data_IF_631509680793
#
_entry.id   IF_631509680793
#
_cell.length_a   1.000
_cell.length_b   1.000
_cell.length_c   1.000
_cell.angle_alpha   90.00
_cell.angle_beta   90.00
_cell.angle_gamma   90.00
#
_symmetry.space_group_name_H-M   'P 1'
#
loop_
_entity.id
_entity.type
_entity.pdbx_description
1 polymer ?
#
# COMPACT_ATOMS: atom_id res chain seq x y z
N UNK A 1 12.56 12.25 -39.37
CA UNK A 1 13.88 12.72 -39.11
C UNK A 1 14.33 12.32 -37.67
N UNK A 2 15.29 12.09 -37.14
CA UNK A 2 15.66 11.96 -35.73
C UNK A 2 17.30 12.97 -35.17
N UNK A 3 17.28 14.16 -35.44
CA UNK A 3 18.25 15.01 -34.95
C UNK A 3 18.00 16.27 -34.43
N UNK A 4 18.89 16.72 -33.71
CA UNK A 4 18.86 18.12 -32.88
C UNK A 4 20.14 18.01 -32.55
N UNK A 5 19.81 19.70 -32.84
CA UNK A 5 20.72 20.98 -32.10
C UNK A 5 21.32 20.58 -30.55
N UNK A 6 22.34 20.86 -29.59
CA UNK A 6 22.42 21.38 -28.24
C UNK A 6 22.04 22.92 -28.36
N UNK A 7 21.55 23.38 -27.44
CA UNK A 7 21.31 25.29 -27.67
C UNK A 7 22.82 25.63 -28.04
N UNK A 8 22.91 26.51 -28.54
CA UNK A 8 24.01 27.17 -29.22
C UNK A 8 25.33 26.45 -29.98
N UNK A 9 24.86 25.13 -30.45
CA UNK A 9 25.93 24.36 -31.23
C UNK A 9 25.43 24.18 -32.31
N UNK A 10 26.10 24.62 -33.35
CA UNK A 10 26.40 23.76 -34.65
C UNK A 10 25.94 22.98 -35.25
N UNK A 11 26.20 21.79 -34.58
CA UNK A 11 26.23 20.15 -34.91
C UNK A 11 24.65 19.73 -34.59
N UNK A 12 24.57 18.79 -35.26
CA UNK A 12 22.97 18.34 -35.47
C UNK A 12 23.65 16.61 -35.11
N UNK A 13 23.21 16.22 -33.67
CA UNK A 13 23.28 14.89 -33.77
C UNK A 13 22.19 14.33 -34.24
N UNK A 14 22.31 12.90 -34.33
CA UNK A 14 21.59 12.26 -34.71
C UNK A 14 21.22 11.14 -34.02
N UNK A 15 20.19 10.65 -33.51
CA UNK A 15 19.46 9.91 -32.45
C UNK A 15 18.65 8.92 -32.91
N UNK A 16 19.50 7.67 -32.49
CA UNK A 16 18.23 6.29 -32.52
C UNK A 16 17.75 6.23 -31.62
N UNK A 17 16.48 5.75 -31.04
CA UNK A 17 15.98 5.27 -29.49
C UNK A 17 14.53 5.24 -29.19
N UNK A 18 14.13 3.86 -29.02
CA UNK A 18 12.92 3.32 -28.36
C UNK A 18 12.40 4.10 -27.37
N UNK A 19 11.22 4.74 -27.69
CA UNK A 19 10.45 5.42 -26.72
C UNK A 19 9.43 4.34 -26.16
N UNK A 20 9.54 4.06 -24.60
CA UNK A 20 8.62 3.30 -23.60
C UNK A 20 8.29 4.46 -22.81
N UNK A 21 6.94 4.93 -22.31
CA UNK A 21 6.27 5.97 -21.46
C UNK A 21 5.19 4.94 -20.92
N UNK A 22 4.91 6.04 -19.59
CA UNK A 22 3.89 5.19 -18.65
C UNK A 22 3.06 6.40 -17.76
N UNK A 23 2.11 6.40 -18.03
CA UNK A 23 0.86 7.43 -17.51
C UNK A 23 -0.49 7.03 -16.67
N UNK A 24 -0.65 7.69 -15.70
CA UNK A 24 -1.69 7.04 -14.56
C UNK A 24 -3.19 8.02 -15.08
N UNK A 25 -2.75 9.06 -16.07
CA UNK A 25 -3.77 10.24 -16.41
C UNK A 25 -4.33 9.41 -17.47
N UNK A 26 -5.46 9.88 -17.55
CA UNK A 26 -6.36 9.66 -18.79
C UNK A 26 -6.03 10.92 -20.00
N UNK A 27 -4.91 10.46 -21.01
CA UNK A 27 -4.75 11.58 -21.77
C UNK A 27 -5.27 11.79 -22.79
N UNK A 28 -6.54 11.36 -23.14
CA UNK A 28 -7.54 11.54 -23.90
C UNK A 28 -8.74 12.57 -23.19
N UNK A 29 -8.66 12.70 -21.77
CA UNK A 29 -9.07 13.99 -21.23
C UNK A 29 -8.49 14.64 -20.75
N UNK A 30 -7.31 14.52 -21.10
CA UNK A 30 -5.83 15.91 -20.59
C UNK A 30 -6.19 16.79 -22.21
N UNK A 31 -6.54 16.10 -23.37
CA UNK A 31 -5.90 16.78 -24.61
C UNK A 31 -7.44 17.49 -24.73
N UNK A 32 -8.75 16.93 -24.07
CA UNK A 32 -9.57 17.75 -24.12
C UNK A 32 -10.16 18.91 -23.27
N UNK A 33 -9.30 18.65 -22.13
CA UNK A 33 -9.03 20.09 -21.47
C UNK A 33 -8.22 20.68 -22.09
N UNK A 34 -7.63 20.80 -22.86
CA UNK A 34 -6.52 21.25 -23.56
C UNK A 34 -4.78 21.33 -22.47
N UNK A 35 -4.20 20.47 -21.49
CA UNK A 35 -3.56 20.36 -20.86
C UNK A 35 -2.22 19.55 -21.53
N UNK A 36 -2.72 18.98 -22.44
CA UNK A 36 -2.20 17.95 -23.18
C UNK A 36 -1.84 17.81 -24.88
N UNK A 37 -0.56 17.88 -25.33
CA UNK A 37 -1.19 18.04 -26.60
C UNK A 37 -0.95 16.54 -27.68
N UNK A 38 -2.11 16.92 -28.62
CA UNK A 38 -2.39 16.27 -29.63
C UNK A 38 -1.67 15.80 -30.56
N UNK A 39 -0.62 16.40 -31.06
CA UNK A 39 0.56 16.32 -32.30
C UNK A 39 1.64 15.02 -31.18
N UNK A 40 1.51 14.99 -29.88
CA UNK A 40 2.49 14.71 -28.96
C UNK A 40 1.60 13.07 -28.49
N UNK A 41 0.86 13.01 -28.40
CA UNK A 41 -0.75 11.80 -28.31
C UNK A 41 -0.32 11.27 -29.50
N UNK A 42 -0.58 11.59 -30.86
CA UNK A 42 -0.40 10.51 -31.90
C UNK A 42 1.10 10.02 -31.92
N UNK A 43 2.02 10.86 -31.49
CA UNK A 43 3.36 10.09 -32.14
C UNK A 43 3.75 9.53 -30.25
N UNK A 44 2.90 9.29 -29.07
CA UNK A 44 3.59 8.38 -28.11
C UNK A 44 2.54 7.28 -28.37
N UNK A 45 0.72 7.47 -28.45
CA UNK A 45 -0.10 6.24 -28.22
C UNK A 45 0.18 5.08 -29.91
N UNK A 46 0.95 4.77 -30.23
CA UNK A 46 1.00 3.93 -31.30
C UNK A 46 0.56 2.14 -30.51
N UNK A 47 1.63 1.95 -29.93
CA UNK A 47 0.72 0.58 -29.15
C UNK A 47 0.77 0.73 -27.74
N UNK A 48 -0.74 0.84 -27.00
CA UNK A 48 -0.82 0.55 -25.56
C UNK A 48 -0.85 -0.21 -25.07
N UNK A 49 -0.41 -0.49 -24.22
CA UNK A 49 -1.04 -1.73 -23.19
C UNK A 49 -1.84 -0.76 -21.94
N UNK A 50 -2.66 -1.52 -21.89
CA UNK A 50 -3.64 -1.41 -20.74
C UNK A 50 -3.21 -1.99 -19.43
N UNK A 51 -2.73 -1.59 -18.14
CA UNK A 51 -2.28 -2.12 -16.99
C UNK A 51 -3.28 -2.04 -16.48
N UNK A 52 -4.51 -3.00 -15.76
CA UNK A 52 -5.60 -3.03 -15.07
C UNK A 52 -4.92 -2.70 -13.16
N UNK A 53 -5.93 -2.48 -12.96
CA UNK A 53 -6.08 -2.13 -11.15
C UNK A 53 -5.63 -3.59 -11.08
N UNK A 54 -5.42 -3.67 -9.55
CA UNK A 54 -5.18 -5.19 -8.46
C UNK A 54 -6.41 -5.79 -8.88
N UNK A 55 -7.08 -4.76 -8.30
CA UNK A 55 -8.59 -5.38 -7.83
C UNK A 55 -9.71 -6.31 -9.30
N UNK A 56 -8.77 -5.60 -10.29
CA UNK A 56 -9.58 -6.67 -11.71
C UNK A 56 -8.99 -7.58 -12.01
N UNK A 57 -7.41 -8.02 -11.18
CA UNK A 57 -6.63 -8.98 -11.28
C UNK A 57 -6.64 -10.33 -10.07
N UNK A 58 -7.81 -10.28 -9.15
CA UNK A 58 -7.58 -10.78 -8.06
C UNK A 58 -6.78 -12.10 -7.66
N UNK A 59 -7.07 -12.61 -8.80
CA UNK A 59 -6.45 -13.83 -9.16
C UNK A 59 -4.40 -14.16 -9.02
N UNK A 60 -3.93 -12.80 -9.01
CA UNK A 60 -3.09 -12.45 -9.00
C UNK A 60 -2.70 -12.35 -7.47
N UNK A 61 -3.45 -11.94 -6.23
CA UNK A 61 -2.81 -11.89 -5.43
C UNK A 61 -2.38 -12.74 -4.80
N UNK A 62 -2.79 -13.94 -4.81
CA UNK A 62 -1.30 -15.33 -3.72
C UNK A 62 -0.56 -15.21 -4.43
N UNK A 63 0.00 -15.09 -5.64
CA UNK A 63 1.16 -15.02 -6.50
C UNK A 63 1.86 -13.98 -5.88
N UNK A 64 1.17 -12.74 -5.66
CA UNK A 64 1.81 -11.65 -5.52
C UNK A 64 2.51 -11.63 -3.83
N UNK A 65 1.82 -12.08 -3.29
CA UNK A 65 1.59 -11.80 -1.71
C UNK A 65 2.93 -12.63 -1.14
N UNK A 66 2.76 -14.06 -1.73
CA UNK A 66 3.91 -14.86 -1.91
C UNK A 66 5.11 -14.93 -2.49
N UNK A 67 4.96 -13.90 -3.48
CA UNK A 67 6.77 -13.48 -3.67
C UNK A 67 7.21 -12.37 -3.02
N UNK A 68 6.36 -11.78 -2.79
CA UNK A 68 6.85 -10.54 -1.45
C UNK A 68 7.34 -10.90 -0.56
N UNK A 69 6.54 -11.70 0.64
CA UNK A 69 6.69 -12.77 1.32
C UNK A 69 8.11 -13.50 1.42
N UNK A 70 8.51 -14.05 -0.07
CA UNK A 70 9.98 -14.41 -0.04
C UNK A 70 10.74 -13.47 -0.10
N UNK A 71 10.74 -12.05 -0.72
CA UNK A 71 11.10 -11.41 -1.21
C UNK A 71 11.91 -10.51 0.42
N UNK A 72 10.92 -10.57 1.23
CA UNK A 72 11.18 -9.58 1.98
C UNK A 72 11.82 -10.83 3.79
N UNK A 73 11.81 -11.86 3.33
CA UNK A 73 11.57 -13.14 4.59
C UNK A 73 13.32 -13.39 4.49
N UNK A 74 13.74 -13.18 3.28
CA UNK A 74 15.36 -13.08 2.88
C UNK A 74 15.92 -11.95 3.71
N UNK A 75 15.46 -10.60 4.20
CA UNK A 75 16.01 -9.74 4.28
C UNK A 75 15.87 -9.84 6.29
N UNK A 76 14.79 -10.63 6.69
CA UNK A 76 14.11 -10.19 7.94
C UNK A 76 14.78 -11.90 8.61
N UNK A 77 15.45 -12.70 7.84
CA UNK A 77 16.43 -13.95 8.67
C UNK A 77 15.30 -15.49 8.35
N UNK A 78 14.51 -15.47 7.35
CA UNK A 78 13.76 -16.45 6.95
C UNK A 78 12.63 -16.56 8.14
N UNK A 79 12.30 -16.15 9.00
CA UNK A 79 11.14 -16.69 9.98
C UNK A 79 9.89 -16.82 9.54
N UNK A 80 9.49 -16.17 8.73
CA UNK A 80 7.70 -16.86 8.24
C UNK A 80 8.10 -17.56 6.85
N UNK A 81 7.11 -18.70 7.13
CA UNK A 81 7.48 -19.59 5.63
C UNK A 81 6.43 -19.28 5.01
N UNK A 82 5.07 -19.11 5.50
CA UNK A 82 3.67 -19.11 4.80
C UNK A 82 2.72 -18.27 5.40
N UNK A 83 1.61 -18.00 3.97
CA UNK A 83 0.18 -16.95 4.50
C UNK A 83 -0.52 -17.97 4.87
N UNK A 84 -1.47 -17.91 5.83
CA UNK A 84 -2.66 -18.63 6.12
C UNK A 84 -3.46 -18.32 4.93
N UNK A 85 -4.78 -19.34 4.86
CA UNK A 85 -5.52 -19.88 4.10
C UNK A 85 -6.51 -18.44 4.19
N UNK A 86 -6.99 -18.02 5.48
CA UNK A 86 -7.75 -16.67 6.34
C UNK A 86 -6.99 -15.54 5.64
N UNK A 87 -5.84 -15.18 5.72
CA UNK A 87 -5.19 -14.33 5.25
C UNK A 87 -5.24 -13.68 4.05
N UNK A 88 -5.24 -15.15 3.38
CA UNK A 88 -5.12 -15.06 1.72
C UNK A 88 -6.56 -14.29 1.40
N UNK A 89 -7.42 -14.57 2.06
CA UNK A 89 -8.86 -14.89 1.91
C UNK A 89 -9.22 -12.90 2.12
N UNK A 90 -8.50 -12.67 2.96
CA UNK A 90 -8.46 -11.43 3.46
C UNK A 90 -8.13 -10.27 2.55
N UNK A 91 -6.79 -10.82 1.96
CA UNK A 91 -6.18 -10.13 0.87
C UNK A 91 -6.84 -10.48 -0.52
N UNK A 92 -7.99 -10.88 -0.78
CA UNK A 92 -8.40 -11.10 -2.20
C UNK A 92 -9.79 -10.35 -1.66
N UNK A 93 -10.29 -10.16 -0.17
CA UNK A 93 -11.64 -9.55 -0.73
C UNK A 93 -11.32 -8.05 -0.57
N UNK A 94 -10.22 -7.21 -0.34
CA UNK A 94 -9.73 -6.09 -0.51
C UNK A 94 -9.54 -5.26 -1.52
N UNK A 95 -10.16 -3.99 -1.92
CA UNK A 95 -10.08 -3.32 -3.19
C UNK A 95 -9.00 -2.99 -3.53
N UNK A 96 -7.76 -2.68 -2.59
CA UNK A 96 -6.59 -2.55 -3.59
C UNK A 96 -6.39 -1.00 -3.93
N UNK A 97 -6.35 0.04 -3.19
CA UNK A 97 -6.27 1.36 -3.91
C UNK A 97 -5.17 1.31 -4.22
N UNK A 98 -4.17 1.80 -3.16
CA UNK A 98 -2.84 1.74 -3.91
C UNK A 98 -2.16 0.35 -4.60
N UNK A 99 -3.26 -0.63 -5.26
CA UNK A 99 -2.76 -1.30 -6.11
C UNK A 99 -2.05 -2.41 -5.36
N UNK A 100 -0.77 -3.11 -6.63
CA UNK A 100 0.50 -3.62 -5.72
C UNK A 100 1.29 -3.14 -5.18
N UNK A 101 1.79 -1.44 -4.91
CA UNK A 101 2.09 -1.18 -3.92
C UNK A 101 1.66 -1.36 -2.60
N UNK A 102 0.23 -0.96 -2.38
CA UNK A 102 -0.16 -1.28 -0.43
C UNK A 102 0.04 -2.57 -0.89
N UNK A 103 -0.09 -3.70 -1.53
CA UNK A 103 -0.07 -5.21 -1.52
C UNK A 103 1.56 -5.49 -0.78
N UNK A 104 2.44 -4.83 -1.16
CA UNK A 104 3.70 -5.39 -1.02
C UNK A 104 4.16 -4.37 0.10
N UNK A 105 3.64 -3.37 0.65
CA UNK A 105 3.60 -2.87 2.06
C UNK A 105 2.47 -3.95 3.23
N UNK A 106 1.83 -3.32 3.00
CA UNK A 106 0.67 -4.48 3.76
C UNK A 106 1.70 -6.28 4.14
N UNK A 107 2.14 -6.80 3.24
CA UNK A 107 3.00 -8.09 2.92
C UNK A 107 4.33 -7.85 3.54
N UNK A 108 4.82 -6.78 3.28
CA UNK A 108 6.19 -6.29 4.23
C UNK A 108 5.88 -6.08 5.50
N UNK A 109 5.19 -5.12 6.24
CA UNK A 109 4.91 -5.60 7.42
C UNK A 109 3.99 -6.05 7.99
N UNK A 110 3.25 -6.95 7.50
CA UNK A 110 3.01 -8.40 8.06
C UNK A 110 4.21 -9.50 8.43
N UNK A 111 5.00 -9.27 7.38
CA UNK A 111 6.57 -10.02 7.80
C UNK A 111 7.22 -9.60 8.87
N UNK A 112 6.82 -8.46 9.23
CA UNK A 112 8.02 -7.83 10.35
C UNK A 112 6.94 -7.71 11.91
N UNK A 113 5.58 -7.58 11.77
CA UNK A 113 4.88 -7.85 12.97
C UNK A 113 4.85 -9.44 13.10
N UNK A 114 4.71 -10.24 12.16
CA UNK A 114 4.60 -11.86 12.51
C UNK A 114 5.59 -12.41 13.64
N UNK A 115 5.65 -12.81 14.78
CA UNK A 115 6.06 -13.54 15.67
C UNK A 115 6.15 -14.89 15.27
N UNK A 116 5.40 -15.21 14.21
CA UNK A 116 5.19 -17.09 13.73
C UNK A 116 6.06 -17.34 12.82
N UNK A 117 5.79 -18.63 12.37
CA UNK A 117 6.22 -18.84 11.10
C UNK A 117 5.24 -18.65 9.91
N UNK A 118 3.94 -18.60 10.49
CA UNK A 118 2.60 -18.12 9.55
C UNK A 118 2.44 -16.48 9.55
N UNK A 119 1.60 -15.71 8.47
CA UNK A 119 1.39 -14.71 8.81
C UNK A 119 -0.50 -15.25 8.85
N UNK A 120 -0.35 -14.87 9.80
CA UNK A 120 -2.50 -14.63 10.22
C UNK A 120 -3.04 -13.49 9.64
N UNK A 121 -4.58 -13.50 9.56
CA UNK A 121 -5.32 -12.27 9.62
C UNK A 121 -5.34 -11.21 10.69
N UNK A 122 -4.61 -11.17 11.67
CA UNK A 122 -4.29 -10.51 12.45
C UNK A 122 -2.94 -9.47 12.33
N UNK A 123 -2.26 -10.34 11.47
CA UNK A 123 -0.90 -9.62 11.22
C UNK A 123 -1.31 -8.48 9.87
N UNK A 124 -2.04 -8.95 9.39
CA UNK A 124 -2.74 -7.94 8.20
C UNK A 124 -3.57 -6.63 8.44
N UNK A 125 -2.59 -6.07 8.41
CA UNK A 125 -2.96 -4.48 8.91
C UNK A 125 -3.91 -3.67 7.49
N UNK A 126 -5.13 -3.76 6.77
CA UNK A 126 -5.47 -2.87 6.43
C UNK A 126 -6.02 -1.85 6.30
N UNK A 127 -5.92 -0.66 5.48
CA UNK A 127 -7.06 0.15 5.57
C UNK A 127 -8.02 0.36 5.59
N UNK A 128 -9.01 0.28 6.28
CA UNK A 128 -10.63 1.05 6.15
C UNK A 128 -11.18 1.27 4.82
N UNK A 129 -11.42 0.68 3.89
CA UNK A 129 -11.68 1.75 3.03
C UNK A 129 -13.14 2.38 3.01
N UNK A 130 -13.15 3.24 3.44
CA UNK A 130 -14.40 4.19 3.40
C UNK A 130 -14.36 4.78 1.47
N UNK A 131 -15.13 4.04 1.05
CA UNK A 131 -15.86 4.70 -0.37
C UNK A 131 -16.35 6.23 -0.27
N UNK A 132 -15.11 7.26 -0.36
CA UNK A 132 -15.45 8.85 -0.14
C UNK A 132 -17.06 8.80 -1.08
N UNK A 133 -18.07 8.67 -1.02
CA UNK A 133 -19.40 9.26 -2.35
C UNK A 133 -19.23 10.86 -2.41
N UNK A 134 -19.06 11.03 -3.69
CA UNK A 134 -18.46 12.35 -4.01
C UNK A 134 -19.48 13.51 -3.65
N UNK A 135 -19.74 13.91 -2.57
CA UNK A 135 -20.59 14.58 -1.93
C UNK A 135 -19.70 15.64 -1.00
N UNK A 136 -18.62 15.54 -0.13
CA UNK A 136 -17.92 16.42 1.16
C UNK A 136 -16.44 16.64 0.85
N UNK A 137 -16.39 17.72 -0.31
CA UNK A 137 -15.68 18.36 0.32
C UNK A 137 -15.62 19.17 1.25
N UNK A 138 -15.01 18.75 2.37
CA UNK A 138 -15.00 19.08 3.99
C UNK A 138 -13.27 19.12 3.77
N UNK A 139 -12.48 20.41 3.86
CA UNK A 139 -11.29 20.52 4.58
C UNK A 139 -10.76 19.28 5.17
N UNK A 140 -9.60 19.17 4.94
CA UNK A 140 -9.05 17.91 6.01
C UNK A 140 -9.43 18.13 7.58
N UNK A 141 -9.86 17.72 7.98
CA UNK A 141 -9.70 18.09 9.63
C UNK A 141 -8.23 16.77 9.89
N UNK A 142 -7.33 17.65 10.88
CA UNK A 142 -5.97 16.67 10.88
C UNK A 142 -6.45 15.18 10.86
N UNK A 143 -5.90 14.74 10.22
CA UNK A 143 -5.69 13.15 10.46
C UNK A 143 -6.02 12.80 12.04
N UNK A 144 -7.08 12.31 12.37
CA UNK A 144 -7.35 11.79 13.81
C UNK A 144 -6.52 10.21 13.65
N UNK A 145 -5.39 10.68 13.96
CA UNK A 145 -4.19 9.35 13.69
C UNK A 145 -4.34 8.22 14.34
N UNK A 146 -4.73 6.96 13.35
CA UNK A 146 -5.18 5.49 14.12
C UNK A 146 -4.72 5.37 15.49
N UNK A 147 -3.19 5.93 15.57
CA UNK A 147 -2.46 6.09 16.47
C UNK A 147 -3.24 6.54 18.05
N UNK A 148 -3.72 7.43 18.07
CA UNK A 148 -4.79 8.55 19.38
C UNK A 148 -5.76 7.67 19.14
N UNK A 149 -6.77 6.67 18.83
CA UNK A 149 -7.65 6.24 18.74
C UNK A 149 -7.62 5.17 19.22
N UNK A 150 -5.93 4.20 18.78
CA UNK A 150 -5.77 3.19 19.51
C UNK A 150 -4.69 3.56 20.82
N UNK A 151 -4.49 4.27 21.19
CA UNK A 151 -3.68 4.65 22.47
C UNK A 151 -5.22 5.00 23.15
N UNK A 152 -5.98 5.78 23.30
CA UNK A 152 -7.48 5.89 24.15
C UNK A 152 -7.77 4.44 24.18
N UNK A 153 -8.37 3.41 23.30
CA UNK A 153 -8.82 2.20 23.76
C UNK A 153 -8.04 1.49 25.15
N UNK A 154 -6.52 1.24 24.33
CA UNK A 154 -5.62 0.54 25.43
C UNK A 154 -5.52 1.44 26.80
N UNK A 155 -5.29 2.68 26.94
CA UNK A 155 -5.75 3.04 28.08
C UNK A 155 -6.60 3.07 28.77
N UNK A 156 -7.86 3.35 28.61
CA UNK A 156 -9.12 2.81 28.92
C UNK A 156 -9.01 1.37 29.61
N UNK A 157 -8.70 0.53 28.50
CA UNK A 157 -8.71 -1.04 29.26
C UNK A 157 -7.63 -0.74 30.38
N UNK A 158 -6.11 -0.33 30.41
CA UNK A 158 -5.34 -0.70 31.32
C UNK A 158 -5.67 0.45 33.05
N UNK A 159 -6.58 1.77 32.60
CA UNK A 159 -7.73 2.38 34.04
C UNK A 159 -8.82 1.65 34.68
N UNK A 160 -9.33 0.74 33.92
CA UNK A 160 -10.52 -0.04 33.76
C UNK A 160 -9.97 -1.54 34.88
N UNK A 161 -8.69 -1.67 34.59
CA UNK A 161 -8.31 -2.68 35.08
C UNK A 161 -7.36 -2.78 36.08
N UNK A 162 -6.95 -1.48 36.03
CA UNK A 162 -5.74 -0.66 37.49
C UNK A 162 -4.73 -1.45 37.25
N UNK A 163 -4.76 -1.04 36.02
CA UNK A 163 -3.03 -1.02 35.15
C UNK A 163 -2.64 -2.65 35.35
N UNK A 164 -3.39 -3.89 35.29
CA UNK A 164 -2.92 -5.05 35.28
C UNK A 164 -3.19 -5.45 33.59
N UNK A 165 -1.60 -5.35 32.90
CA UNK A 165 -1.51 -5.90 31.99
C UNK A 165 -2.09 -7.30 31.34
N UNK A 166 -2.19 -8.32 31.84
CA UNK A 166 -2.48 -9.11 31.70
C UNK A 166 -4.21 -9.39 31.70
N UNK A 167 -4.79 -8.87 33.15
CA UNK A 167 -6.72 -8.12 32.64
C UNK A 167 -7.00 -7.25 31.51
N UNK A 168 -6.22 -6.16 30.91
CA UNK A 168 -5.93 -5.70 30.15
C UNK A 168 -6.43 -5.98 28.74
N UNK A 169 -4.86 -7.09 28.33
CA UNK A 169 -4.96 -7.76 27.55
C UNK A 169 -5.77 -8.74 27.07
N UNK A 170 -6.75 -9.94 27.81
CA UNK A 170 -7.70 -10.54 27.73
C UNK A 170 -9.06 -9.36 27.71
N UNK A 171 -9.17 -8.37 28.14
CA UNK A 171 -10.54 -7.23 27.77
C UNK A 171 -9.97 -6.93 26.55
N UNK A 172 -9.09 -6.59 26.43
CA UNK A 172 -8.97 -6.25 24.52
C UNK A 172 -8.53 -7.07 23.78
N UNK A 173 -8.80 -8.22 24.12
CA UNK A 173 -9.07 -9.85 23.58
C UNK A 173 -7.53 -9.70 22.45
N UNK A 174 -6.42 -9.35 23.13
CA UNK A 174 -5.30 -9.47 22.68
C UNK A 174 -3.92 -10.16 23.56
N UNK A 175 -3.28 -10.65 23.25
CA UNK A 175 -2.10 -11.48 23.87
C UNK A 175 -0.94 -10.30 24.82
N UNK A 176 -0.79 -10.60 25.55
CA UNK A 176 -0.24 -9.77 26.87
C UNK A 176 1.27 -9.00 26.53
N UNK A 177 1.82 -10.05 25.59
CA UNK A 177 3.10 -9.14 25.12
C UNK A 177 2.68 -8.61 23.77
N UNK A 178 1.83 -8.87 23.16
CA UNK A 178 1.33 -7.38 22.61
C UNK A 178 1.18 -6.49 23.20
N UNK A 179 0.29 -6.38 23.78
CA UNK A 179 -0.15 -5.00 25.09
C UNK A 179 1.35 -4.40 25.35
N UNK A 180 1.65 -4.89 25.85
CA UNK A 180 3.17 -4.45 26.22
C UNK A 180 3.88 -3.95 25.23
N UNK A 181 4.04 -3.97 24.16
CA UNK A 181 4.63 -3.82 22.53
C UNK A 181 4.24 -2.23 22.21
N UNK A 182 2.56 -2.57 22.37
CA UNK A 182 2.14 -0.98 21.86
C UNK A 182 2.26 -0.37 23.05
N UNK A 183 2.18 -0.75 24.57
CA UNK A 183 2.17 0.14 25.61
C UNK A 183 3.88 1.17 25.41
N UNK A 184 4.49 0.56 25.20
CA UNK A 184 5.95 1.01 25.03
C UNK A 184 6.03 1.69 23.36
N UNK A 185 5.62 0.95 22.32
CA UNK A 185 5.25 2.48 20.89
C UNK A 185 4.73 3.36 21.41
N UNK A 186 3.09 3.08 21.75
CA UNK A 186 2.71 4.64 22.56
C UNK A 186 2.95 5.32 23.65
N UNK A 187 4.04 5.28 24.18
CA UNK A 187 4.87 5.83 25.64
C UNK A 187 3.52 6.11 26.37
N UNK A 188 2.72 5.15 26.26
CA UNK A 188 1.79 5.10 27.26
C UNK A 188 2.39 4.79 28.86
N UNK A 189 2.63 5.36 29.90
CA UNK A 189 2.99 5.55 31.24
C UNK A 189 2.45 4.90 32.15
#
# INVERSE_FOLDING_TARGET
EQSFERVGGTKSVKVDFRLITATNKDLEKAMAKGLFREDLYHRLNVVTVHLPPLRQRKEDIPLLANYFLKRYNGVNGDKVRTISAEALDLLMDYEWPGNVRELENVVERAVVLTNNDVILPEDILLRPWKRISDSEIISPPRSISLVEGEKALIQKALKTTHWNQTKAAKLLGIHRNTLRRKTNYLKIH
#
